data_IF_659514349378
#
_entry.id   IF_659514349378
#
_cell.length_a   1.000
_cell.length_b   1.000
_cell.length_c   1.000
_cell.angle_alpha   90.00
_cell.angle_beta   90.00
_cell.angle_gamma   90.00
#
_symmetry.space_group_name_H-M   'P 1'
#
loop_
_entity.id
_entity.type
_entity.pdbx_description
1 polymer ?
#
# COMPACT_ATOMS: atom_id res chain seq x y z
N UNK A 1 -30.73 2.33 42.43
CA UNK A 1 -30.55 2.51 41.21
C UNK A 1 -29.39 3.28 40.59
N UNK A 2 -28.13 2.50 40.89
CA UNK A 2 -26.88 2.88 41.20
C UNK A 2 -25.45 1.61 41.11
N UNK A 3 -26.13 0.63 40.22
CA UNK A 3 -25.08 -0.25 40.11
C UNK A 3 -25.49 -1.06 38.56
N UNK A 4 -26.04 0.27 37.74
CA UNK A 4 -26.23 -0.47 36.45
C UNK A 4 -25.19 0.74 35.19
N UNK A 5 -24.44 1.44 35.82
CA UNK A 5 -23.46 2.60 35.02
C UNK A 5 -21.83 1.78 35.17
N UNK A 6 -21.72 0.62 35.79
CA UNK A 6 -20.21 0.50 36.02
C UNK A 6 -20.11 -0.55 35.12
N UNK A 7 -20.98 -1.38 34.95
CA UNK A 7 -20.73 -2.96 34.34
C UNK A 7 -20.63 -3.02 32.44
N UNK A 8 -20.41 -2.25 32.35
CA UNK A 8 -20.38 -1.94 30.61
C UNK A 8 -19.10 -1.54 30.11
N UNK A 9 -18.25 -1.13 30.47
CA UNK A 9 -16.76 -0.46 30.02
C UNK A 9 -15.54 -1.43 29.91
N UNK A 10 -15.47 -2.39 31.39
CA UNK A 10 -14.36 -2.79 31.64
C UNK A 10 -13.55 -4.00 30.39
N UNK A 11 -14.71 -4.64 30.69
CA UNK A 11 -14.09 -6.38 29.64
C UNK A 11 -13.95 -5.68 28.04
N UNK A 12 -14.40 -4.93 27.60
CA UNK A 12 -14.70 -4.20 26.36
C UNK A 12 -13.16 -3.61 26.09
N UNK A 13 -12.63 -3.05 27.37
CA UNK A 13 -11.79 -2.31 26.85
C UNK A 13 -10.10 -2.88 27.10
N UNK A 14 -10.11 -4.17 27.64
CA UNK A 14 -9.25 -5.43 28.41
C UNK A 14 -9.06 -5.69 26.83
N UNK A 15 -10.42 -6.36 26.03
CA UNK A 15 -10.09 -7.66 25.06
C UNK A 15 -9.76 -6.21 23.69
N UNK A 16 -9.43 -4.63 23.83
CA UNK A 16 -8.87 -4.10 23.28
C UNK A 16 -7.71 -3.87 23.28
N UNK A 17 -7.15 -3.92 24.99
CA UNK A 17 -6.11 -3.95 25.11
C UNK A 17 -4.87 -5.35 24.43
N UNK A 18 -5.71 -6.15 24.74
CA UNK A 18 -5.73 -8.17 24.17
C UNK A 18 -4.93 -7.70 22.31
N UNK A 19 -6.05 -7.11 22.28
CA UNK A 19 -6.54 -7.47 20.11
C UNK A 19 -4.75 -6.51 19.84
N UNK A 20 -4.67 -5.16 20.42
CA UNK A 20 -3.53 -4.62 19.91
C UNK A 20 -1.96 -4.86 20.65
N UNK A 21 -1.38 -5.70 21.67
CA UNK A 21 -0.63 -6.43 22.01
C UNK A 21 -0.65 -8.07 21.31
N UNK A 22 -1.91 -8.47 20.62
CA UNK A 22 -1.54 -9.46 19.91
C UNK A 22 -0.80 -9.50 18.73
N UNK A 23 -1.41 -8.07 18.04
CA UNK A 23 -0.93 -7.60 16.86
C UNK A 23 0.22 -6.91 16.25
N UNK A 24 1.16 -6.43 17.96
CA UNK A 24 2.29 -5.84 17.68
C UNK A 24 3.61 -7.29 17.86
N UNK A 25 2.94 -8.59 18.18
CA UNK A 25 4.02 -9.50 18.43
C UNK A 25 3.77 -10.58 16.67
N UNK A 26 3.56 -9.90 15.39
CA UNK A 26 3.97 -10.44 14.21
C UNK A 26 5.13 -9.57 13.53
N UNK A 27 6.22 -10.15 13.41
CA UNK A 27 7.28 -9.77 12.93
C UNK A 27 6.97 -9.62 11.24
N UNK A 28 6.06 -10.32 10.92
CA UNK A 28 5.73 -10.11 9.85
C UNK A 28 4.92 -8.49 8.93
N UNK A 29 3.97 -8.21 9.75
CA UNK A 29 2.96 -7.08 10.02
C UNK A 29 4.22 -5.43 10.02
N UNK A 30 5.07 -5.24 10.84
CA UNK A 30 6.08 -4.37 10.28
C UNK A 30 6.62 -4.62 9.78
N UNK A 31 7.35 -5.30 9.00
CA UNK A 31 7.80 -5.25 7.22
C UNK A 31 7.02 -4.80 6.21
N UNK A 32 5.85 -5.35 6.32
CA UNK A 32 4.65 -4.74 5.52
C UNK A 32 4.72 -2.88 5.58
N UNK A 33 4.64 -2.83 6.75
CA UNK A 33 4.33 -1.17 7.02
C UNK A 33 5.89 -0.66 6.55
N UNK A 34 7.04 -0.61 7.47
CA UNK A 34 8.44 -0.59 6.66
C UNK A 34 8.50 -0.51 5.86
N UNK A 35 8.06 -1.29 4.66
CA UNK A 35 8.27 -1.31 3.03
C UNK A 35 7.37 -0.42 2.59
N UNK A 36 6.16 -0.21 2.97
CA UNK A 36 5.16 1.08 2.64
C UNK A 36 5.79 2.63 2.75
N UNK A 37 5.89 2.86 3.60
CA UNK A 37 6.59 4.17 4.17
C UNK A 37 7.65 4.24 3.56
N UNK A 38 8.70 3.14 3.20
CA UNK A 38 9.95 3.31 2.05
C UNK A 38 9.42 3.88 0.82
N UNK A 39 8.27 3.33 0.21
CA UNK A 39 7.54 2.99 -1.31
C UNK A 39 7.34 4.39 -1.25
N UNK A 40 6.37 5.63 -0.03
CA UNK A 40 6.22 6.64 -0.13
C UNK A 40 7.24 7.40 -0.06
N UNK A 41 8.38 7.47 0.30
CA UNK A 41 9.12 8.31 0.57
C UNK A 41 10.09 8.13 -0.55
N UNK A 42 10.37 6.96 -1.27
CA UNK A 42 10.52 6.46 -2.80
C UNK A 42 9.86 7.36 -3.80
N UNK A 43 8.78 7.51 -3.72
CA UNK A 43 8.13 7.82 -4.75
C UNK A 43 7.89 9.56 -4.39
N UNK A 44 8.38 10.23 -3.55
CA UNK A 44 8.52 11.79 -3.47
C UNK A 44 9.98 12.07 -4.08
N UNK A 45 10.84 11.20 -3.84
CA UNK A 45 12.26 11.25 -4.43
C UNK A 45 12.08 11.30 -5.47
N UNK A 46 11.55 10.21 -6.33
CA UNK A 46 11.51 10.35 -7.68
C UNK A 46 10.69 11.61 -8.87
N UNK A 47 9.81 12.09 -7.60
CA UNK A 47 9.06 13.11 -8.37
C UNK A 47 9.99 14.40 -8.37
N UNK A 48 10.96 14.30 -6.98
CA UNK A 48 11.71 15.38 -6.16
C UNK A 48 12.90 15.30 -7.74
N UNK A 49 13.36 14.23 -7.74
CA UNK A 49 14.97 13.85 -8.67
C UNK A 49 14.49 14.12 -10.47
N UNK A 50 13.25 13.67 -10.65
CA UNK A 50 12.18 13.53 -11.82
C UNK A 50 13.91 13.56 -13.53
N UNK A 51 14.15 14.45 -13.06
CA UNK A 51 14.89 15.11 -14.38
C UNK A 51 16.21 14.52 -14.54
N UNK A 52 17.03 14.25 -13.41
CA UNK A 52 17.88 13.16 -13.30
C UNK A 52 17.73 11.81 -13.07
N UNK A 53 16.75 11.07 -12.95
CA UNK A 53 16.44 9.70 -13.48
C UNK A 53 15.46 9.91 -14.99
N UNK A 54 15.43 10.71 -15.51
CA UNK A 54 14.45 10.74 -16.52
C UNK A 54 16.27 10.87 -17.70
N UNK A 55 17.17 11.67 -17.10
CA UNK A 55 18.89 11.54 -17.91
C UNK A 55 19.32 10.64 -17.86
N UNK A 56 19.13 9.92 -16.88
CA UNK A 56 20.11 8.70 -16.22
C UNK A 56 19.22 7.29 -17.41
N UNK A 57 17.89 7.15 -17.25
CA UNK A 57 17.26 6.43 -18.01
C UNK A 57 17.21 6.17 -19.04
N UNK A 58 17.45 7.42 -20.00
CA UNK A 58 17.27 7.58 -21.31
C UNK A 58 15.85 7.68 -22.35
N UNK A 59 16.21 7.96 -23.34
CA UNK A 59 14.45 8.24 -23.85
C UNK A 59 14.38 7.18 -25.19
N UNK A 60 13.39 5.85 -24.10
CA UNK A 60 12.95 5.01 -25.12
C UNK A 60 12.20 5.35 -26.12
N UNK A 61 12.11 4.66 -27.54
CA UNK A 61 10.78 5.37 -28.89
C UNK A 61 9.81 4.88 -27.84
N UNK A 62 9.55 4.34 -27.03
CA UNK A 62 7.82 3.72 -26.38
C UNK A 62 7.35 5.35 -25.52
N UNK A 63 8.21 5.55 -24.71
CA UNK A 63 8.23 6.57 -23.98
C UNK A 63 8.06 8.05 -24.88
N UNK A 64 8.64 8.72 -25.71
CA UNK A 64 7.68 9.30 -26.75
C UNK A 64 6.11 9.44 -26.74
N UNK A 65 5.47 8.30 -27.25
CA UNK A 65 4.29 8.02 -27.27
C UNK A 65 3.36 8.29 -26.15
N UNK A 66 3.76 8.18 -24.97
CA UNK A 66 3.43 8.84 -23.71
C UNK A 66 3.54 9.94 -23.15
N UNK A 67 4.14 10.86 -24.01
CA UNK A 67 4.54 12.29 -23.70
C UNK A 67 6.12 12.21 -23.12
N UNK A 68 6.86 11.44 -23.20
CA UNK A 68 8.33 10.95 -22.64
C UNK A 68 8.79 10.70 -21.17
N UNK A 69 9.34 10.42 -21.41
CA UNK A 69 10.41 9.97 -19.93
C UNK A 69 9.75 10.26 -18.54
N UNK A 70 10.05 11.95 -18.99
CA UNK A 70 9.22 12.52 -17.74
C UNK A 70 7.72 11.92 -17.27
N UNK A 71 7.03 11.93 -18.29
CA UNK A 71 5.44 11.88 -18.20
C UNK A 71 5.30 9.95 -17.28
N UNK A 72 6.39 8.96 -18.10
CA UNK A 72 6.33 8.11 -17.56
C UNK A 72 6.97 7.96 -16.00
N UNK A 73 7.75 8.69 -15.49
CA UNK A 73 8.46 9.00 -14.22
C UNK A 73 7.78 9.58 -13.02
N UNK A 74 6.48 10.16 -13.79
CA UNK A 74 5.52 10.81 -12.42
C UNK A 74 4.40 9.90 -12.50
N UNK A 75 4.16 9.03 -13.49
CA UNK A 75 2.73 7.83 -13.66
C UNK A 75 3.42 7.01 -12.76
N UNK A 76 4.94 5.96 -12.69
CA UNK A 76 5.25 5.05 -12.14
C UNK A 76 5.72 5.60 -10.05
N UNK A 77 6.06 7.08 -10.07
CA UNK A 77 5.72 7.74 -8.78
C UNK A 77 4.81 7.56 -8.42
N UNK A 78 3.22 8.09 -8.98
CA UNK A 78 2.26 8.01 -8.75
C UNK A 78 1.46 6.76 -8.19
N UNK A 79 2.14 5.93 -9.20
CA UNK A 79 1.47 4.26 -9.24
C UNK A 79 2.40 3.59 -7.95
N UNK A 80 3.62 3.92 -7.35
CA UNK A 80 4.17 3.38 -6.46
C UNK A 80 3.46 4.48 -5.29
N UNK A 81 3.24 5.65 -5.25
CA UNK A 81 2.31 6.52 -3.94
C UNK A 81 1.26 5.53 -3.29
N UNK A 82 0.43 5.56 -4.50
CA UNK A 82 -0.65 4.53 -4.28
C UNK A 82 -0.66 2.99 -3.77
N UNK A 83 -0.04 2.73 -4.23
CA UNK A 83 0.76 1.40 -3.69
C UNK A 83 1.22 1.18 -2.49
N UNK A 84 1.86 2.06 -2.15
CA UNK A 84 2.29 2.11 -0.68
C UNK A 84 0.84 2.63 0.06
N UNK A 85 0.31 3.39 -0.11
CA UNK A 85 -1.20 4.00 0.72
C UNK A 85 -1.86 2.75 0.64
N UNK A 86 -1.98 1.87 -0.57
CA UNK A 86 -3.06 0.61 -0.45
C UNK A 86 -2.29 -0.14 0.54
N UNK A 87 -1.62 -0.59 0.16
CA UNK A 87 -0.80 -1.51 1.24
C UNK A 87 -0.86 -1.73 3.19
N UNK A 88 -0.61 0.03 3.18
CA UNK A 88 -0.86 0.63 4.82
C UNK A 88 -2.47 0.20 4.97
N UNK A 89 -3.30 0.59 4.43
CA UNK A 89 -4.32 1.07 4.65
C UNK A 89 -5.39 -0.73 4.06
N UNK A 90 -4.41 -2.07 3.88
CA UNK A 90 -5.20 -2.93 4.04
C UNK A 90 -6.09 -2.87 2.40
N UNK A 91 -6.29 -2.14 1.83
CA UNK A 91 -7.01 -1.95 0.44
C UNK A 91 -6.06 -2.55 -1.17
N UNK A 92 -4.76 -2.91 -0.99
CA UNK A 92 -4.44 -3.79 -1.69
C UNK A 92 -5.19 -4.84 -3.20
N UNK A 93 -6.19 -5.55 -2.30
CA UNK A 93 -6.75 -6.23 -2.69
C UNK A 93 -8.07 -5.62 -3.89
N UNK A 94 -8.36 -4.18 -3.48
CA UNK A 94 -9.29 -3.36 -3.80
C UNK A 94 -8.67 -2.63 -5.11
N UNK A 95 -7.53 -2.02 -5.02
CA UNK A 95 -6.43 -1.91 -5.86
C UNK A 95 -6.15 -2.06 -6.98
N UNK A 96 -6.31 -3.12 -6.87
CA UNK A 96 -5.82 -4.77 -8.02
C UNK A 96 -6.81 -5.40 -8.38
N UNK A 97 -7.75 -5.50 -8.47
CA UNK A 97 -8.92 -6.25 -8.50
C UNK A 97 -9.13 -5.39 -10.45
N UNK A 98 -9.22 -4.39 -10.50
CA UNK A 98 -9.00 -4.14 -12.39
C UNK A 98 -8.06 -4.95 -12.89
N UNK A 99 -6.58 -4.51 -12.43
CA UNK A 99 -5.79 -5.40 -13.01
C UNK A 99 -5.75 -6.98 -13.13
N UNK A 100 -6.41 -7.83 -11.74
CA UNK A 100 -6.56 -9.29 -11.56
C UNK A 100 -8.13 -9.68 -12.58
N UNK A 101 -8.66 -8.61 -12.80
CA UNK A 101 -9.70 -8.39 -14.11
C UNK A 101 -9.18 -9.03 -15.02
N UNK A 102 -8.23 -8.19 -16.09
CA UNK A 102 -7.02 -7.74 -17.26
C UNK A 102 -6.28 -9.17 -17.20
N UNK A 103 -5.99 -9.74 -16.40
CA UNK A 103 -5.00 -10.64 -16.44
C UNK A 103 -5.98 -12.58 -16.09
N UNK A 104 -6.38 -13.00 -17.48
CA UNK A 104 -6.80 -14.38 -17.21
C UNK A 104 -6.17 -15.42 -16.94
N UNK A 105 -6.12 -15.89 -15.69
CA UNK A 105 -5.18 -16.36 -15.08
C UNK A 105 -5.17 -16.61 -13.71
N UNK A 106 -5.96 -15.27 -12.45
CA UNK A 106 -6.00 -15.44 -11.18
C UNK A 106 -7.64 -16.56 -10.61
N UNK A 107 -7.83 -17.38 -11.20
CA UNK A 107 -8.76 -18.25 -10.83
C UNK A 107 -8.03 -19.42 -10.73
N UNK A 108 -7.72 -19.52 -9.06
CA UNK A 108 -7.36 -20.77 -8.71
C UNK A 108 -7.45 -20.49 -7.14
N UNK A 109 -8.83 -20.15 -6.60
CA UNK A 109 -9.25 -20.35 -5.50
C UNK A 109 -10.01 -21.61 -5.28
N UNK A 110 -9.63 -22.80 -4.55
CA UNK A 110 -10.54 -23.67 -3.94
C UNK A 110 -11.07 -24.83 -4.84
N UNK A 111 -10.07 -25.64 -5.96
CA UNK A 111 -10.79 -27.32 -6.19
C UNK A 111 -10.52 -27.91 -4.76
N UNK A 112 -12.00 -27.79 -4.48
CA UNK A 112 -12.24 -29.29 -3.72
C UNK A 112 -12.38 -30.65 -4.45
#
# INVERSE_FOLDING_TARGET
MLQLIVGFSLPALLSAQEYVEFDAASPRTGMRYALSIIGIIASFFLIKYRERVGEITGEAEWMKKVGGVYNVIVIVAIFIFFWSLATITGTTNIFLKPLTFLLPGSRNQNAF
#
